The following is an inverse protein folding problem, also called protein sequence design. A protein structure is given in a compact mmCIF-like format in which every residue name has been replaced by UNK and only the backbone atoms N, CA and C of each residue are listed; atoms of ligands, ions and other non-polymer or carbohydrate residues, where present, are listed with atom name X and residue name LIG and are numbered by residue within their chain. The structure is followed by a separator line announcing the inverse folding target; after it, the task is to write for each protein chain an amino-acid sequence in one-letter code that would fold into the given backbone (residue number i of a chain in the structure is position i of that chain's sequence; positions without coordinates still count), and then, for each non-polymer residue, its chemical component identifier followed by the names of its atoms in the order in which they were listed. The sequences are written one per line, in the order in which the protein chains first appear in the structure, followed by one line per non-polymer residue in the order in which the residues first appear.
data_IF_000287670322
#
_entry.id   IF_000287670322
#
_cell.length_a   1.000
_cell.length_b   1.000
_cell.length_c   1.000
_cell.angle_alpha   90.00
_cell.angle_beta   90.00
_cell.angle_gamma   90.00
#
_symmetry.space_group_name_H-M   'P 1'
#
loop_
_entity.id
_entity.type
_entity.pdbx_description
1 polymer ?
#
# COMPACT_ATOMS: atom_id res chain seq x y z
N UNK A 1 5.02 6.77 -20.14
CA UNK A 1 5.88 6.61 -18.76
C UNK A 1 5.38 5.25 -17.96
N UNK A 2 6.37 5.65 -16.90
CA UNK A 2 6.69 4.01 -16.52
C UNK A 2 5.22 4.13 -14.91
N UNK A 3 4.72 3.52 -14.81
CA UNK A 3 4.33 3.24 -13.87
C UNK A 3 4.95 2.73 -12.59
N UNK A 4 4.20 3.13 -11.54
CA UNK A 4 5.23 3.11 -10.30
C UNK A 4 4.44 2.20 -9.24
N UNK A 5 5.41 1.33 -9.12
CA UNK A 5 4.75 0.23 -7.68
C UNK A 5 5.75 0.64 -6.51
N UNK A 6 4.85 0.38 -4.96
CA UNK A 6 5.08 0.61 -4.00
C UNK A 6 4.98 -0.88 -3.21
N UNK A 7 6.39 -1.77 -2.66
CA UNK A 7 6.33 -2.87 -1.98
C UNK A 7 6.54 -2.37 -0.45
N UNK A 8 5.19 -2.47 0.35
CA UNK A 8 4.89 -1.98 1.45
C UNK A 8 5.27 -2.92 2.78
N UNK A 9 6.56 -3.47 3.65
CA UNK A 9 6.16 -4.37 4.26
C UNK A 9 6.46 -4.77 5.33
N UNK A 10 5.05 -4.88 6.40
CA UNK A 10 5.43 -4.39 7.74
C UNK A 10 5.10 -5.73 9.02
N UNK A 11 5.23 -5.41 10.29
CA UNK A 11 4.50 -6.35 11.03
C UNK A 11 4.11 -5.29 12.28
N UNK A 12 2.94 -6.03 12.63
CA UNK A 12 2.16 -5.01 13.53
C UNK A 12 2.32 -5.38 15.03
N UNK A 13 2.18 -4.66 15.79
CA UNK A 13 2.11 -4.64 17.20
C UNK A 13 0.89 -5.48 18.07
N UNK A 14 1.35 -6.01 19.29
CA UNK A 14 0.09 -6.86 19.55
C UNK A 14 -0.98 -5.96 19.85
N UNK A 15 -2.01 -6.08 19.98
CA UNK A 15 -3.11 -5.30 19.97
C UNK A 15 -3.45 -4.25 19.36
N UNK A 16 -4.76 -3.45 19.18
CA UNK A 16 -4.90 -2.32 18.20
C UNK A 16 -5.10 -2.75 17.02
N UNK A 17 -5.49 -4.23 16.42
CA UNK A 17 -5.29 -4.53 15.22
C UNK A 17 -6.42 -4.43 14.70
N UNK A 18 -8.01 -3.90 15.34
CA UNK A 18 -9.43 -4.04 15.14
C UNK A 18 -9.42 -2.32 14.53
N UNK A 19 -8.61 -1.53 15.10
CA UNK A 19 -8.12 -0.17 14.91
C UNK A 19 -7.13 -0.15 13.57
N UNK A 20 -6.30 -0.87 13.58
CA UNK A 20 -5.35 -0.53 12.18
C UNK A 20 -6.79 -1.49 10.94
N UNK A 21 -6.84 -2.42 11.28
CA UNK A 21 -7.93 -2.40 9.71
C UNK A 21 -8.81 -1.84 9.78
N UNK A 22 -9.45 -1.03 10.74
CA UNK A 22 -10.19 -0.62 10.02
C UNK A 22 -9.87 1.09 9.67
N UNK A 23 -8.53 1.65 9.76
CA UNK A 23 -7.64 2.47 9.36
C UNK A 23 -7.28 1.75 7.41
N UNK A 24 -6.57 0.51 7.34
CA UNK A 24 -6.52 0.38 6.11
C UNK A 24 -7.78 0.20 5.25
N UNK A 25 -8.64 -0.46 5.81
CA UNK A 25 -10.05 -0.10 5.16
C UNK A 25 -10.09 0.81 4.52
N UNK A 26 -10.42 2.10 5.05
CA UNK A 26 -10.71 3.71 4.91
C UNK A 26 -9.43 4.13 4.29
N UNK A 27 -8.41 3.47 4.26
CA UNK A 27 -7.55 4.24 3.64
C UNK A 27 -7.29 3.23 2.19
N UNK A 28 -7.56 2.19 1.86
CA UNK A 28 -7.80 1.50 0.94
C UNK A 28 -9.04 2.15 0.04
N UNK A 29 -9.96 2.31 0.50
CA UNK A 29 -11.43 3.07 0.22
C UNK A 29 -11.14 4.26 -0.88
N UNK A 30 -10.31 5.41 -0.06
CA UNK A 30 -9.54 6.44 -0.42
C UNK A 30 -8.47 6.32 -1.42
N UNK A 31 -7.67 5.54 -1.60
CA UNK A 31 -6.48 5.12 -2.70
C UNK A 31 -7.38 4.94 -4.02
N UNK A 32 -8.61 4.11 -3.94
CA UNK A 32 -9.16 3.77 -5.00
C UNK A 32 -10.22 4.85 -5.68
N UNK A 33 -9.92 6.04 -4.96
CA UNK A 33 -10.64 7.55 -5.58
C UNK A 33 -9.27 8.20 -6.47
N UNK A 34 -8.15 8.04 -6.17
CA UNK A 34 -7.46 8.88 -6.34
C UNK A 34 -7.34 8.51 -8.00
N UNK A 35 -6.66 9.88 -8.52
CA UNK A 35 -6.40 9.66 -10.03
C UNK A 35 -5.04 8.98 -10.38
N UNK A 36 -5.05 8.20 -11.10
CA UNK A 36 -4.09 7.63 -11.91
C UNK A 36 -3.59 6.12 -10.54
N UNK A 37 -4.60 5.60 -9.28
CA UNK A 37 -4.79 4.23 -9.26
C UNK A 37 -4.70 3.19 -10.18
N UNK A 38 -4.09 2.03 -9.91
CA UNK A 38 -4.75 1.21 -10.82
C UNK A 38 -4.60 -0.09 -9.97
N UNK A 39 -4.01 -0.61 -8.98
CA UNK A 39 -4.56 -1.56 -8.05
C UNK A 39 -3.64 -1.39 -6.68
N UNK A 40 -4.18 -2.20 -6.01
CA UNK A 40 -3.07 -2.61 -4.69
C UNK A 40 -3.72 -3.78 -4.21
N UNK A 41 -3.23 -5.05 -3.18
CA UNK A 41 -3.28 -6.10 -2.71
C UNK A 41 -2.55 -6.05 -1.44
N UNK A 42 -3.11 -6.86 -0.57
CA UNK A 42 -2.11 -7.15 0.54
C UNK A 42 -2.20 -8.47 0.62
N UNK A 43 -0.88 -9.01 0.93
CA UNK A 43 -0.74 -10.57 1.44
C UNK A 43 -0.43 -10.30 2.59
N UNK A 44 0.15 -11.75 3.24
CA UNK A 44 0.65 -12.19 4.82
C UNK A 44 1.33 -13.10 4.42
N UNK A 45 2.74 -13.21 4.62
CA UNK A 45 3.61 -14.66 4.95
C UNK A 45 3.27 -15.49 5.45
N UNK A 46 3.90 -16.43 5.60
CA UNK A 46 3.90 -17.14 6.51
C UNK A 46 4.31 -17.46 7.90
N UNK A 47 5.36 -16.25 8.29
CA UNK A 47 5.67 -16.05 9.21
C UNK A 47 5.07 -14.50 10.13
N UNK A 48 4.08 -14.03 9.60
CA UNK A 48 3.06 -13.07 9.91
C UNK A 48 3.63 -11.62 9.26
N UNK A 49 4.53 -11.62 8.47
CA UNK A 49 5.04 -10.64 7.90
C UNK A 49 4.14 -9.97 7.04
N UNK A 50 3.43 -8.75 6.82
CA UNK A 50 2.10 -8.22 5.67
C UNK A 50 2.89 -7.30 4.56
N UNK A 51 2.61 -7.36 3.73
CA UNK A 51 3.31 -6.94 2.19
C UNK A 51 2.03 -6.29 1.65
N UNK A 52 1.70 -5.01 1.42
CA UNK A 52 1.38 -4.38 -0.04
C UNK A 52 1.55 -4.27 -0.90
N UNK A 53 1.42 -4.05 -1.84
CA UNK A 53 1.90 -4.46 -3.13
C UNK A 53 0.97 -3.01 -4.15
N UNK A 54 0.90 -1.66 -4.12
CA UNK A 54 0.16 -0.56 -3.96
C UNK A 54 0.87 -0.35 -6.12
N UNK A 55 0.27 0.10 -7.24
CA UNK A 55 0.56 0.40 -8.45
C UNK A 55 -0.29 1.56 -8.97
N UNK A 56 0.24 2.95 -9.18
CA UNK A 56 -0.28 3.92 -9.47
C UNK A 56 0.43 4.08 -10.93
N UNK A 57 -0.62 4.64 -11.80
CA UNK A 57 -0.08 5.18 -13.26
C UNK A 57 1.49 5.79 -14.04
N UNK A 58 1.71 6.75 -12.83
CA UNK A 58 3.06 7.66 -12.98
C UNK A 58 3.15 7.83 -11.56
N UNK A 59 4.46 8.68 -11.48
CA UNK A 59 5.26 9.31 -10.47
C UNK A 59 4.44 10.26 -9.74
N UNK A 60 3.79 11.08 -10.41
CA UNK A 60 2.76 12.26 -10.10
C UNK A 60 1.97 11.76 -9.25
N UNK A 61 0.83 11.03 -9.85
CA UNK A 61 0.00 10.03 -8.91
C UNK A 61 -0.20 9.34 -7.78
N UNK A 62 1.18 8.43 -8.32
CA UNK A 62 2.01 8.29 -6.86
C UNK A 62 2.29 9.26 -5.80
N UNK A 63 2.78 10.20 -6.15
CA UNK A 63 3.67 11.23 -5.04
C UNK A 63 1.90 11.97 -4.51
N UNK A 64 1.26 11.90 -5.38
CA UNK A 64 -0.12 13.01 -4.74
C UNK A 64 -0.92 12.06 -3.88
N UNK A 65 -0.86 10.80 -4.11
CA UNK A 65 -1.00 9.38 -3.11
C UNK A 65 -0.60 9.84 -1.57
N UNK A 66 1.05 9.42 -1.87
CA UNK A 66 1.76 9.58 -0.71
C UNK A 66 1.46 10.68 0.24
N UNK A 67 1.26 11.79 -0.46
CA UNK A 67 1.26 13.00 0.37
C UNK A 67 0.05 13.42 0.58
N UNK A 68 -1.38 12.54 0.33
CA UNK A 68 -2.99 13.68 0.42
C UNK A 68 -3.21 13.19 1.99
N UNK A 69 -3.48 14.12 2.51
CA UNK A 69 -3.84 14.66 4.12
C UNK A 69 -3.90 13.30 5.21
N UNK A 70 -4.90 12.86 4.44
CA UNK A 70 -5.51 11.10 5.36
C UNK A 70 -4.28 10.33 5.26
N UNK A 71 -3.83 9.97 4.02
CA UNK A 71 -2.47 9.06 3.93
C UNK A 71 -1.30 9.69 5.03
N UNK A 72 -0.85 10.66 5.05
CA UNK A 72 -0.36 11.09 5.68
C UNK A 72 -0.51 11.12 6.89
N UNK A 73 -1.91 11.37 7.95
CA UNK A 73 -2.44 11.16 9.05
C UNK A 73 -2.54 9.51 9.30
N UNK A 74 -2.52 8.84 8.22
CA UNK A 74 -2.79 7.35 8.40
C UNK A 74 -0.93 6.77 8.78
N UNK A 75 0.23 7.36 8.22
CA UNK A 75 1.10 7.04 8.15
C UNK A 75 1.47 7.19 9.45
N UNK A 76 1.68 8.42 10.18
CA UNK A 76 1.79 9.17 11.44
C UNK A 76 1.52 8.12 12.81
N UNK A 77 -0.09 7.65 12.15
CA UNK A 77 -0.76 6.78 13.21
C UNK A 77 0.01 5.09 13.14
N UNK A 78 0.52 4.73 11.75
CA UNK A 78 1.16 3.31 11.91
C UNK A 78 2.29 3.23 13.02
N UNK A 79 2.86 4.36 12.44
CA UNK A 79 4.41 4.48 13.10
C UNK A 79 4.29 4.72 14.62
N UNK A 80 3.46 5.52 15.19
CA UNK A 80 3.08 6.10 16.97
C UNK A 80 2.23 4.80 17.38
N UNK A 81 1.58 3.70 16.78
CA UNK A 81 0.74 2.73 17.36
C UNK A 81 0.50 1.63 16.56
N UNK A 82 0.76 1.09 15.48
CA UNK A 82 0.78 -0.10 15.13
C UNK A 82 2.10 -0.48 14.40
N UNK A 83 3.03 -0.16 13.92
CA UNK A 83 3.84 -1.09 13.36
C UNK A 83 4.99 -1.70 14.33
N UNK A 84 5.21 -2.61 14.46
CA UNK A 84 6.58 -2.85 15.37
C UNK A 84 7.84 -2.68 14.13
N UNK A 85 7.72 -2.99 12.82
CA UNK A 85 8.59 -2.75 12.33
C UNK A 85 8.10 -2.48 10.88
N UNK A 86 8.58 -1.84 9.73
CA UNK A 86 8.39 -1.45 8.20
C UNK A 86 9.17 -0.89 7.45
N UNK A 87 8.99 -1.70 6.65
CA UNK A 87 10.22 -1.11 4.95
C UNK A 87 9.45 -0.67 4.06
N UNK A 88 10.23 -0.10 3.19
CA UNK A 88 8.69 0.37 2.06
C UNK A 88 9.76 0.54 1.18
N UNK A 89 10.02 0.17 -0.42
CA UNK A 89 10.41 0.61 -1.42
C UNK A 89 9.30 0.95 -2.43
N UNK A 90 9.92 1.84 -3.65
CA UNK A 90 9.26 2.67 -4.44
C UNK A 90 10.02 2.35 -5.56
N UNK A 91 9.64 1.73 -6.75
CA UNK A 91 10.51 1.63 -8.18
C UNK A 91 9.57 1.91 -9.36
N UNK A 92 10.09 2.10 -10.32
CA UNK A 92 9.82 2.64 -11.74
C UNK A 92 9.50 0.84 -12.43
N UNK A 93 8.47 0.54 -12.93
CA UNK A 93 7.84 -0.69 -13.15
C UNK A 93 8.40 -0.63 -14.84
N UNK A 94 9.71 -1.34 -14.83
CA UNK A 94 10.29 -1.57 -16.03
C UNK A 94 10.31 -2.47 -17.30
N UNK A 95 9.12 -3.46 -16.66
CA UNK A 95 8.87 -4.89 -17.66
C UNK A 95 7.51 -5.45 -16.89
N UNK A 96 6.48 -5.62 -17.55
CA UNK A 96 5.04 -6.30 -16.74
C UNK A 96 4.31 -7.02 -18.13
N UNK A 97 4.38 -7.98 -17.24
CA UNK A 97 3.44 -9.19 -18.21
C UNK A 97 2.13 -9.60 -17.97
N UNK A 98 1.48 -10.00 -18.47
CA UNK A 98 -0.25 -10.69 -17.72
C UNK A 98 0.13 -11.99 -18.69
N UNK A 99 -0.24 -13.00 -18.19
CA UNK A 99 -1.14 -14.04 -19.03
C UNK A 99 -2.41 -14.16 -17.99
N UNK A 100 -3.35 -15.32 -18.63
CA UNK A 100 -4.94 -15.40 -17.91
C UNK A 100 -4.92 -16.66 -19.00
N UNK A 101 -5.22 -17.77 -18.56
CA UNK A 101 -5.90 -18.71 -19.17
C UNK A 101 -7.21 -18.70 -19.17
N UNK A 102 -7.79 -19.11 -20.68
CA UNK A 102 -9.19 -18.63 -20.83
C UNK A 102 -10.03 -20.31 -21.73
N UNK A 103 -10.64 -20.82 -20.58
CA UNK A 103 -11.51 -22.32 -20.84
C UNK A 103 -12.39 -22.28 -21.15
#
# INVERSE_FOLDING_TARGET
MAQVITVFRNRLLDGGRAEYSDMATEMSRLARTMPGYVEHKAFTADDGERVTIVTFADRASHDAWRDHPEHRAAQVAGIDHFYAEYAIQVADVTYSRRFERRD
#
